data_IF_260469217038
#
_entry.id   IF_260469217038
#
_cell.length_a   1.000
_cell.length_b   1.000
_cell.length_c   1.000
_cell.angle_alpha   90.00
_cell.angle_beta   90.00
_cell.angle_gamma   90.00
#
_symmetry.space_group_name_H-M   'P 1'
#
loop_
_entity.id
_entity.type
_entity.pdbx_description
1 polymer ?
#
# COMPACT_ATOMS: atom_id res chain seq x y z
N UNK A 1 4.04 -4.43 10.09
CA UNK A 1 4.12 -3.06 9.53
C UNK A 1 3.75 -1.78 10.06
N UNK A 2 5.07 -1.12 10.48
CA UNK A 2 4.84 0.38 10.88
C UNK A 2 4.09 1.25 9.83
N UNK A 3 3.69 2.38 10.76
CA UNK A 3 2.64 3.66 10.33
C UNK A 3 4.03 3.95 9.15
N UNK A 4 5.03 4.22 9.25
CA UNK A 4 5.81 4.47 8.41
C UNK A 4 6.29 3.67 6.94
N UNK A 5 6.12 2.37 7.29
CA UNK A 5 6.37 1.90 6.36
C UNK A 5 4.99 1.41 5.56
N UNK A 6 3.58 1.76 6.29
CA UNK A 6 2.47 2.09 5.29
C UNK A 6 2.57 3.39 4.77
N UNK A 7 2.61 4.81 4.99
CA UNK A 7 2.81 5.82 4.35
C UNK A 7 3.73 5.76 2.98
N UNK A 8 5.15 5.11 3.03
CA UNK A 8 5.78 4.61 2.12
C UNK A 8 5.16 4.00 0.73
N UNK A 9 4.61 3.19 1.28
CA UNK A 9 4.20 2.37 0.50
C UNK A 9 2.54 2.86 -0.29
N UNK A 10 1.68 3.96 0.13
CA UNK A 10 1.24 4.77 -0.06
C UNK A 10 1.08 5.80 -0.71
N UNK A 11 2.94 6.52 -0.96
CA UNK A 11 3.35 7.47 -1.45
C UNK A 11 4.08 6.94 -2.85
N UNK A 12 3.98 5.42 -2.77
CA UNK A 12 4.60 4.76 -3.76
C UNK A 12 3.26 4.49 -4.61
N UNK A 13 2.18 3.98 -4.63
CA UNK A 13 1.32 3.75 -5.06
C UNK A 13 0.86 5.08 -5.79
N UNK A 14 0.63 6.16 -4.80
CA UNK A 14 0.19 7.35 -5.41
C UNK A 14 0.83 7.77 -7.02
N UNK A 15 2.26 7.87 -6.74
CA UNK A 15 3.23 7.70 -7.85
C UNK A 15 3.14 7.37 -8.76
N UNK A 16 2.58 5.67 -8.69
CA UNK A 16 2.71 4.48 -9.87
C UNK A 16 1.08 4.68 -10.55
N UNK A 17 0.04 5.39 -9.79
CA UNK A 17 -1.04 5.79 -10.92
C UNK A 17 -0.95 7.22 -11.14
N UNK A 18 -0.95 8.34 -10.50
CA UNK A 18 -0.94 9.71 -10.97
C UNK A 18 0.32 10.10 -11.12
N UNK A 19 1.66 9.96 -11.60
CA UNK A 19 2.68 10.48 -12.06
C UNK A 19 3.01 9.77 -13.51
N UNK A 20 3.06 10.75 -14.56
CA UNK A 20 2.91 10.46 -15.72
C UNK A 20 4.28 10.28 -16.31
N UNK A 21 5.56 11.26 -15.65
CA UNK A 21 6.88 10.66 -15.56
C UNK A 21 7.38 9.09 -15.19
N UNK A 22 6.74 8.42 -14.19
CA UNK A 22 6.76 7.31 -13.85
C UNK A 22 6.03 6.34 -14.93
N UNK A 23 6.53 5.13 -14.80
CA UNK A 23 5.94 4.03 -15.94
C UNK A 23 5.01 3.02 -14.96
N UNK A 24 3.34 3.62 -15.56
CA UNK A 24 2.70 2.53 -14.45
C UNK A 24 3.35 0.81 -14.63
N UNK A 25 3.25 0.05 -13.21
CA UNK A 25 3.50 -1.00 -13.07
C UNK A 25 2.53 -1.71 -12.75
N UNK A 26 2.06 -2.61 -13.16
CA UNK A 26 0.04 -3.31 -12.94
C UNK A 26 1.07 -3.95 -11.55
N UNK A 27 1.93 -4.83 -12.28
CA UNK A 27 2.47 -5.83 -11.07
C UNK A 27 2.62 -5.28 -9.63
N UNK A 28 3.41 -4.30 -9.74
CA UNK A 28 3.88 -3.56 -8.65
C UNK A 28 2.34 -2.84 -8.04
N UNK A 29 1.48 -2.29 -8.62
CA UNK A 29 0.40 -1.79 -8.22
C UNK A 29 -0.55 -2.83 -7.56
N UNK A 30 -0.92 -3.98 -7.66
CA UNK A 30 -1.51 -5.16 -7.33
C UNK A 30 -0.43 -5.52 -5.72
N UNK A 31 0.68 -5.96 -5.79
CA UNK A 31 1.35 -5.98 -5.07
C UNK A 31 1.70 -5.38 -3.55
N UNK A 32 1.63 -3.89 -3.92
CA UNK A 32 1.10 -2.42 -2.79
C UNK A 32 -0.05 -2.76 -2.52
N UNK A 33 -1.13 -2.77 -3.24
CA UNK A 33 -2.66 -2.79 -2.75
C UNK A 33 -2.80 -4.16 -1.51
N UNK A 34 -2.69 -5.85 -2.12
CA UNK A 34 -2.25 -6.58 -1.14
C UNK A 34 -1.99 -6.42 -0.12
N UNK A 35 -0.78 -5.98 -0.13
CA UNK A 35 0.14 -5.85 1.06
C UNK A 35 -0.57 -4.32 2.12
N UNK A 36 -0.98 -3.87 1.60
CA UNK A 36 -1.54 -2.11 2.39
C UNK A 36 -3.41 -2.79 2.84
N UNK A 37 -4.24 -4.05 1.91
CA UNK A 37 -4.60 -4.55 2.34
C UNK A 37 -4.87 -5.79 3.61
N UNK A 38 -3.93 -6.54 3.73
CA UNK A 38 -3.41 -7.65 4.43
C UNK A 38 -3.15 -6.81 5.89
N UNK A 39 -2.37 -5.84 6.07
CA UNK A 39 -2.17 -4.99 7.18
C UNK A 39 -3.56 -4.18 7.71
N UNK A 40 -4.34 -3.68 6.95
CA UNK A 40 -5.72 -3.22 7.69
C UNK A 40 -6.04 -3.92 8.15
N UNK A 41 -6.63 -5.37 7.28
CA UNK A 41 -7.36 -6.49 8.05
C UNK A 41 -6.31 -6.68 9.42
N UNK A 42 -5.61 -7.07 9.70
CA UNK A 42 -4.59 -7.61 10.48
C UNK A 42 -4.58 -6.48 11.86
N UNK A 43 -5.03 -4.82 11.44
CA UNK A 43 -4.98 -4.10 12.54
C UNK A 43 -6.66 -4.12 12.86
N UNK A 44 -7.32 -4.29 12.38
CA UNK A 44 -8.96 -4.46 12.43
C UNK A 44 -8.94 -5.47 13.50
N UNK A 45 -8.74 -6.48 13.22
CA UNK A 45 -9.00 -7.72 14.12
C UNK A 45 -8.60 -7.80 15.56
N UNK A 46 -6.85 -7.16 15.76
CA UNK A 46 -6.17 -7.06 16.98
C UNK A 46 -7.07 -6.01 17.96
N UNK A 47 -7.94 -5.04 17.26
CA UNK A 47 -8.84 -3.76 17.72
C UNK A 47 -10.59 -5.24 18.18
N UNK A 48 -10.46 -5.90 17.66
CA UNK A 48 -11.96 -6.99 18.16
C UNK A 48 -11.84 -7.75 19.57
N UNK A 49 -10.33 -7.91 19.35
CA UNK A 49 -10.04 -8.85 20.57
C UNK A 49 -9.44 -8.31 22.02
#
# INVERSE_FOLDING_TARGET
MSEREMEAKLAELDRLLNDPEVRMDPHRVWSLLQEISGASQAAGTRRAA
#
